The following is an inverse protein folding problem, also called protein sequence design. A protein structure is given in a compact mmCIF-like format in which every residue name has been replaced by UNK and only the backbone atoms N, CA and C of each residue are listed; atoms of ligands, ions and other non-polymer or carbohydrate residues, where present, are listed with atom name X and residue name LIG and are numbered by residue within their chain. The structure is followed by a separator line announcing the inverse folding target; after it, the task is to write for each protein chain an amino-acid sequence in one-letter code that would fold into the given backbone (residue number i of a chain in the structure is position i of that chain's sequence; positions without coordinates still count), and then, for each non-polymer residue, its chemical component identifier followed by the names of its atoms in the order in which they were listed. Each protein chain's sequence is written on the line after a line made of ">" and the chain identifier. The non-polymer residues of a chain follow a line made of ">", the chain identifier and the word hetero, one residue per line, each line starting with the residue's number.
data_IF_330286742514
#
_entry.id   IF_330286742514
#
_cell.length_a   1.000
_cell.length_b   1.000
_cell.length_c   1.000
_cell.angle_alpha   90.00
_cell.angle_beta   90.00
_cell.angle_gamma   90.00
#
_symmetry.space_group_name_H-M   'P 1'
#
loop_
_entity.id
_entity.type
_entity.pdbx_description
1 polymer ?
#
# COMPACT_ATOMS: atom_id res chain seq x y z
N UNK A 1 18.44 6.54 5.64
CA UNK A 1 18.80 5.63 7.09
C UNK A 1 17.93 4.27 6.89
N UNK A 2 17.36 3.60 6.27
CA UNK A 2 17.29 1.96 6.01
C UNK A 2 16.39 1.61 6.65
N UNK A 3 16.06 1.90 7.76
CA UNK A 3 15.10 1.09 8.63
C UNK A 3 13.60 0.68 8.37
N UNK A 4 13.40 1.10 6.64
CA UNK A 4 12.38 0.09 5.89
C UNK A 4 10.79 0.84 5.64
N UNK A 5 10.98 2.32 6.19
CA UNK A 5 9.51 3.51 5.80
C UNK A 5 9.20 3.52 4.99
N UNK A 6 9.78 3.42 3.45
CA UNK A 6 9.54 3.29 2.16
C UNK A 6 9.27 2.05 1.32
N UNK A 7 9.93 0.98 2.20
CA UNK A 7 8.72 -0.53 2.22
C UNK A 7 7.70 -0.05 2.39
N UNK A 8 7.53 -0.38 4.10
CA UNK A 8 6.16 0.30 4.39
C UNK A 8 5.38 0.77 3.91
N UNK A 9 5.75 2.27 2.82
CA UNK A 9 4.63 2.52 2.43
C UNK A 9 4.18 2.16 1.18
N UNK A 10 5.10 1.47 0.39
CA UNK A 10 4.66 0.74 -0.60
C UNK A 10 3.87 -0.07 -0.87
N UNK A 11 3.94 -0.80 0.56
CA UNK A 11 3.26 -2.01 1.13
C UNK A 11 1.66 -1.57 0.95
N UNK A 12 1.54 -0.80 1.79
CA UNK A 12 0.52 0.19 1.76
C UNK A 12 -0.22 0.48 1.20
N UNK A 13 0.33 0.94 0.27
CA UNK A 13 -0.15 1.47 -0.68
C UNK A 13 -0.77 0.60 -2.35
N UNK A 14 -0.24 -0.60 -2.05
CA UNK A 14 -0.21 -1.97 -2.85
C UNK A 14 -0.02 -1.34 -4.00
N UNK A 15 1.94 -1.09 -3.78
CA UNK A 15 2.94 -1.11 -4.88
C UNK A 15 3.82 -2.68 -4.31
N UNK A 16 3.84 -2.43 -3.17
CA UNK A 16 4.56 -4.21 -2.72
C UNK A 16 3.36 -5.22 -2.13
N UNK A 17 4.07 -6.46 -2.37
CA UNK A 17 2.88 -7.45 -1.48
C UNK A 17 3.52 -7.86 -0.38
N UNK A 18 3.04 -7.56 1.11
CA UNK A 18 3.76 -7.84 2.17
C UNK A 18 4.20 -9.25 1.99
N UNK A 19 5.55 -9.71 2.82
CA UNK A 19 5.68 -11.49 2.67
C UNK A 19 4.78 -12.09 3.65
N UNK A 20 4.71 -11.22 4.86
CA UNK A 20 3.64 -12.04 5.73
C UNK A 20 2.56 -10.91 6.18
N UNK A 21 1.80 -11.07 7.33
CA UNK A 21 0.74 -10.25 8.07
C UNK A 21 -0.70 -10.04 6.94
N UNK A 22 -1.19 -9.00 6.71
CA UNK A 22 -1.90 -8.25 6.10
C UNK A 22 -2.23 -7.07 6.50
N UNK A 23 -2.65 -6.61 5.08
CA UNK A 23 -2.87 -4.90 5.18
C UNK A 23 -4.36 -4.65 5.03
N UNK A 24 -5.08 -3.88 5.54
CA UNK A 24 -6.63 -3.73 5.97
C UNK A 24 -7.03 -1.78 5.97
N UNK A 25 -7.54 -1.56 5.07
CA UNK A 25 -7.91 -0.40 4.79
C UNK A 25 -9.30 -0.24 4.99
N UNK A 26 -9.82 0.90 5.76
CA UNK A 26 -11.44 0.89 6.24
C UNK A 26 -12.36 -0.43 6.44
N UNK A 27 -10.95 -1.08 7.47
CA UNK A 27 -12.13 -2.77 7.40
C UNK A 27 -11.78 -3.94 6.54
N UNK A 28 -11.63 -3.53 5.73
CA UNK A 28 -11.21 -4.39 4.20
C UNK A 28 -9.80 -4.50 3.89
N UNK A 29 -9.55 -6.08 3.75
CA UNK A 29 -8.35 -6.59 3.42
C UNK A 29 -8.14 -5.97 2.19
N UNK A 30 -6.96 -5.68 1.91
CA UNK A 30 -6.62 -5.23 0.54
C UNK A 30 -4.93 -5.44 -0.50
N UNK A 31 -4.50 -6.43 0.50
CA UNK A 31 -2.93 -6.76 0.04
C UNK A 31 -3.30 -7.96 -0.52
N UNK A 32 -4.22 -8.35 -1.06
CA UNK A 32 -4.68 -9.79 -2.06
C UNK A 32 -5.76 -9.79 -3.43
N UNK A 33 -5.93 -8.32 -3.47
CA UNK A 33 -6.62 -7.96 -4.23
C UNK A 33 -6.00 -7.63 -5.62
N UNK A 34 -6.40 -7.73 -6.80
CA UNK A 34 -6.07 -8.17 -8.53
C UNK A 34 -5.35 -6.81 -8.71
N UNK A 35 -4.81 -6.50 -9.49
CA UNK A 35 -4.88 -4.47 -9.76
C UNK A 35 -6.32 -4.23 -9.87
N UNK A 36 -7.33 -4.65 -10.76
CA UNK A 36 -8.55 -4.10 -10.67
C UNK A 36 -9.43 -3.84 -9.67
N UNK A 37 -9.19 -4.60 -8.77
CA UNK A 37 -9.92 -4.55 -7.09
C UNK A 37 -8.99 -4.01 -6.26
N UNK A 38 -8.02 -3.02 -6.92
CA UNK A 38 -6.97 -2.03 -5.85
C UNK A 38 -7.74 -0.74 -6.38
N UNK A 39 -8.17 -0.97 -7.76
CA UNK A 39 -8.42 0.69 -8.54
C UNK A 39 -9.30 1.73 -7.33
N UNK A 40 -10.22 1.49 -7.07
CA UNK A 40 -11.53 2.02 -5.90
C UNK A 40 -10.51 2.82 -4.49
N UNK A 41 -9.46 1.63 -4.21
CA UNK A 41 -8.37 1.86 -3.34
C UNK A 41 -7.23 3.46 -3.51
N UNK A 42 -6.55 3.13 -4.52
CA UNK A 42 -5.90 4.02 -4.95
C UNK A 42 -6.12 5.60 -5.46
N UNK A 43 -7.75 5.83 -5.98
CA UNK A 43 -8.14 6.91 -6.08
C UNK A 43 -8.62 7.53 -4.74
N UNK A 44 -8.53 7.00 -3.61
CA UNK A 44 -8.51 7.51 -2.14
C UNK A 44 -6.98 7.67 -1.29
N UNK A 45 -6.14 7.30 -2.08
CA UNK A 45 -4.89 7.35 -1.61
C UNK A 45 -3.80 8.13 -2.15
N UNK A 46 -3.15 9.22 -1.89
CA UNK A 46 -2.24 9.97 -2.62
C UNK A 46 -1.08 9.95 -2.05
N UNK A 47 -0.12 9.82 -2.16
CA UNK A 47 1.57 9.62 -1.94
C UNK A 47 2.31 10.57 -2.43
N UNK A 48 2.84 11.32 -0.79
CA UNK A 48 3.65 12.65 -1.39
C UNK A 48 4.65 12.27 -0.80
N UNK A 49 6.00 12.36 -1.74
CA UNK A 49 7.11 12.12 -1.27
C UNK A 49 7.97 13.17 -0.97
N UNK A 50 8.96 12.74 -0.75
CA UNK A 50 9.78 13.93 0.39
C UNK A 50 10.83 14.57 -0.41
N UNK A 51 11.21 14.17 -1.78
CA UNK A 51 11.78 15.02 -2.57
C UNK A 51 10.84 14.67 -3.94
N UNK A 52 10.88 15.92 -4.84
CA UNK A 52 9.84 15.34 -5.97
C UNK A 52 10.44 14.71 -7.21
#
# INVERSE_FOLDING_TARGET
>A
SGCGKSTLARVIMGLHRPNSGEVRFEGNRIDNLTHEGWMPYRKKMQMIFQDP
#
